data_IF_619872889315
#
_entry.id   IF_619872889315
#
_cell.length_a   1.000
_cell.length_b   1.000
_cell.length_c   1.000
_cell.angle_alpha   90.00
_cell.angle_beta   90.00
_cell.angle_gamma   90.00
#
_symmetry.space_group_name_H-M   'P 1'
#
loop_
_entity.id
_entity.type
_entity.pdbx_description
1 polymer ?
#
# COMPACT_ATOMS: atom_id res chain seq x y z
N UNK A 1 -67.41 -62.96 -25.77
CA UNK A 1 -66.88 -63.57 -26.81
C UNK A 1 -65.50 -63.63 -26.96
N UNK A 2 -65.51 -65.05 -26.69
CA UNK A 2 -64.17 -65.79 -26.72
C UNK A 2 -62.89 -65.55 -25.80
N UNK A 3 -62.60 -66.36 -25.54
CA UNK A 3 -61.27 -67.44 -25.57
C UNK A 3 -60.12 -66.96 -25.96
N UNK A 4 -58.72 -67.08 -25.61
CA UNK A 4 -57.88 -68.40 -24.69
C UNK A 4 -56.46 -68.28 -24.70
N UNK A 5 -55.66 -68.32 -23.37
CA UNK A 5 -54.29 -69.15 -23.74
C UNK A 5 -53.32 -68.04 -22.82
N UNK A 6 -52.88 -68.83 -21.62
CA UNK A 6 -52.06 -69.87 -20.91
C UNK A 6 -51.14 -70.19 -21.41
N UNK A 7 -50.05 -70.19 -20.31
CA UNK A 7 -48.72 -70.79 -20.14
C UNK A 7 -47.70 -69.84 -20.50
N UNK A 8 -46.59 -70.20 -19.87
CA UNK A 8 -45.58 -71.42 -18.69
C UNK A 8 -44.74 -70.61 -17.66
N UNK A 9 -44.27 -71.34 -16.72
CA UNK A 9 -43.56 -71.34 -15.75
C UNK A 9 -42.04 -71.24 -16.23
N UNK A 10 -40.91 -70.31 -15.60
CA UNK A 10 -39.47 -71.30 -15.10
C UNK A 10 -38.86 -70.51 -14.08
N UNK A 11 -38.70 -71.09 -13.45
CA UNK A 11 -37.90 -71.24 -11.85
C UNK A 11 -36.51 -71.17 -12.77
N UNK A 12 -35.65 -69.93 -11.86
CA UNK A 12 -34.29 -69.59 -12.12
C UNK A 12 -33.64 -69.02 -10.92
N UNK A 13 -32.74 -69.72 -9.77
CA UNK A 13 -31.88 -69.34 -9.10
C UNK A 13 -31.06 -68.02 -9.74
N UNK A 14 -30.46 -67.03 -9.46
CA UNK A 14 -28.87 -66.93 -8.21
C UNK A 14 -28.90 -65.45 -8.52
N UNK A 15 -28.35 -65.37 -6.93
CA UNK A 15 -26.99 -64.30 -6.41
C UNK A 15 -28.10 -62.48 -6.45
N UNK A 16 -27.73 -61.98 -5.60
CA UNK A 16 -26.37 -60.28 -5.98
C UNK A 16 -27.41 -59.36 -5.52
N UNK A 17 -27.74 -59.37 -3.91
CA UNK A 17 -27.38 -58.15 -3.23
C UNK A 17 -27.98 -56.27 -4.23
N UNK A 18 -29.19 -55.95 -3.88
CA UNK A 18 -28.99 -54.58 -3.88
C UNK A 18 -30.26 -53.82 -3.85
N UNK A 19 -30.50 -52.60 -2.48
CA UNK A 19 -31.18 -51.51 -2.52
C UNK A 19 -32.43 -52.13 -1.56
N UNK A 20 -32.91 -50.80 -0.50
CA UNK A 20 -33.64 -49.96 -0.25
C UNK A 20 -33.44 -49.73 1.13
N UNK A 21 -33.63 -48.59 2.08
CA UNK A 21 -33.40 -47.85 3.06
C UNK A 21 -33.09 -46.77 2.96
N UNK A 22 -33.85 -45.39 3.75
CA UNK A 22 -34.05 -44.40 2.52
C UNK A 22 -32.34 -43.26 3.44
N UNK A 23 -32.26 -42.19 2.48
CA UNK A 23 -31.61 -41.26 2.51
C UNK A 23 -31.74 -40.49 3.80
N UNK A 24 -30.71 -40.69 4.73
CA UNK A 24 -31.31 -39.25 6.15
C UNK A 24 -30.06 -38.26 5.47
N UNK A 25 -31.40 -37.42 5.16
CA UNK A 25 -31.28 -36.17 5.02
C UNK A 25 -29.96 -35.64 6.20
N UNK A 26 -28.60 -35.24 5.43
CA UNK A 26 -27.48 -34.30 5.94
C UNK A 26 -26.90 -33.53 5.14
N UNK A 27 -27.92 -32.39 4.70
CA UNK A 27 -27.60 -31.39 4.15
C UNK A 27 -28.14 -30.32 4.85
N UNK A 28 -27.10 -30.13 6.15
CA UNK A 28 -27.06 -29.13 7.03
C UNK A 28 -26.35 -27.82 6.35
N UNK A 29 -26.93 -27.24 5.23
CA UNK A 29 -26.26 -26.11 4.18
C UNK A 29 -26.00 -25.10 5.42
N UNK A 30 -24.78 -25.03 5.33
CA UNK A 30 -23.94 -24.51 5.86
C UNK A 30 -24.13 -22.78 5.02
N UNK A 31 -25.33 -22.47 5.54
CA UNK A 31 -25.37 -20.73 5.38
C UNK A 31 -24.09 -20.19 5.89
N UNK A 32 -23.25 -20.30 4.12
CA UNK A 32 -22.01 -19.41 4.62
C UNK A 32 -22.91 -18.07 4.26
N UNK A 33 -22.18 -17.16 5.42
CA UNK A 33 -23.10 -15.91 5.20
C UNK A 33 -22.32 -15.65 3.69
N UNK A 34 -23.61 -15.23 3.20
CA UNK A 34 -22.53 -14.27 1.57
C UNK A 34 -22.87 -12.98 2.36
N UNK A 35 -21.80 -12.65 2.67
CA UNK A 35 -21.05 -11.42 3.06
C UNK A 35 -21.09 -10.36 1.50
N UNK A 36 -21.69 -9.40 1.30
CA UNK A 36 -22.10 -9.27 -0.28
C UNK A 36 -20.95 -8.74 -0.44
N UNK A 37 -20.02 -9.17 -1.41
CA UNK A 37 -18.97 -8.65 -1.99
C UNK A 37 -19.25 -7.27 -2.36
N UNK A 38 -20.24 -6.70 -2.23
CA UNK A 38 -20.03 -5.03 -2.83
C UNK A 38 -19.84 -4.20 -1.38
N UNK A 39 -20.14 -4.81 0.01
CA UNK A 39 -19.86 -4.06 1.08
C UNK A 39 -18.27 -3.56 1.00
N UNK A 40 -17.49 -4.59 1.13
CA UNK A 40 -15.88 -4.45 1.20
C UNK A 40 -15.41 -3.00 0.87
N UNK A 41 -15.54 -3.25 -0.54
CA UNK A 41 -15.15 -2.21 -1.11
C UNK A 41 -15.93 -0.85 -1.28
N UNK A 42 -17.30 -1.05 -0.50
CA UNK A 42 -18.00 0.24 -0.42
C UNK A 42 -17.80 1.66 0.67
N UNK A 43 -16.75 1.16 1.60
CA UNK A 43 -16.05 2.51 2.86
C UNK A 43 -15.19 2.90 1.81
N UNK A 44 -14.47 2.21 1.01
CA UNK A 44 -13.21 2.63 -0.37
C UNK A 44 -13.74 3.66 -1.19
N UNK A 45 -15.29 2.96 -1.79
CA UNK A 45 -15.38 3.66 -3.14
C UNK A 45 -16.17 4.90 -2.08
N UNK A 46 -16.86 4.95 -1.32
CA UNK A 46 -17.66 5.94 -1.01
C UNK A 46 -16.59 7.37 -0.32
N UNK A 47 -15.16 7.07 0.12
CA UNK A 47 -14.31 7.43 -0.11
C UNK A 47 -13.54 8.63 -1.10
N UNK A 48 -13.14 7.49 -2.11
CA UNK A 48 -12.70 8.01 -3.41
C UNK A 48 -14.03 8.87 -4.06
N UNK A 49 -15.35 8.69 -3.85
CA UNK A 49 -16.88 9.15 -4.43
C UNK A 49 -16.54 11.04 -3.59
N UNK A 50 -16.56 10.81 -2.39
CA UNK A 50 -16.39 11.61 -0.96
C UNK A 50 -15.43 12.84 -1.32
N UNK A 51 -14.05 12.17 -2.04
CA UNK A 51 -12.37 12.66 -2.41
C UNK A 51 -12.62 13.72 -4.02
N UNK A 52 -13.93 13.16 -4.45
CA UNK A 52 -14.54 13.39 -6.09
C UNK A 52 -13.58 12.87 -7.11
N UNK A 53 -12.32 11.82 -6.81
CA UNK A 53 -11.98 11.17 -7.76
C UNK A 53 -12.03 9.87 -8.25
N UNK A 54 -13.47 9.51 -8.11
CA UNK A 54 -14.12 8.30 -8.53
C UNK A 54 -14.27 8.21 -10.40
N UNK A 55 -13.60 7.63 -11.13
CA UNK A 55 -14.06 7.33 -12.47
C UNK A 55 -14.91 6.17 -12.66
N UNK A 56 -15.38 6.15 -11.91
CA UNK A 56 -16.29 4.43 -12.17
C UNK A 56 -16.84 4.85 -13.50
N UNK A 57 -17.75 5.94 -13.45
CA UNK A 57 -19.01 5.66 -14.32
C UNK A 57 -18.99 7.23 -15.44
N UNK A 58 -18.89 6.97 -16.56
CA UNK A 58 -18.58 8.89 -17.95
C UNK A 58 -19.00 9.69 -16.89
N UNK A 59 -20.17 9.92 -16.39
CA UNK A 59 -20.61 11.05 -15.45
C UNK A 59 -19.67 11.89 -14.39
N UNK A 60 -19.29 10.27 -13.53
CA UNK A 60 -18.74 10.62 -12.88
C UNK A 60 -17.19 10.67 -13.19
N UNK A 61 -16.66 10.32 -13.94
CA UNK A 61 -15.42 10.52 -14.67
C UNK A 61 -15.29 12.44 -15.11
N UNK A 62 -16.33 12.57 -15.81
CA UNK A 62 -16.46 13.68 -16.51
C UNK A 62 -16.54 15.03 -14.90
N UNK A 63 -17.05 14.49 -13.80
CA UNK A 63 -16.76 15.60 -12.69
C UNK A 63 -15.55 15.75 -11.85
N UNK A 64 -15.12 14.63 -11.95
CA UNK A 64 -13.77 14.34 -11.22
C UNK A 64 -12.66 15.10 -12.09
N UNK A 65 -12.58 15.01 -13.63
CA UNK A 65 -12.06 15.49 -14.31
C UNK A 65 -12.10 17.49 -14.39
N UNK A 66 -13.62 17.70 -13.85
CA UNK A 66 -13.95 19.50 -13.49
C UNK A 66 -13.45 19.72 -12.63
N UNK A 67 -13.55 18.75 -11.65
CA UNK A 67 -12.97 19.19 -10.41
C UNK A 67 -11.34 19.16 -10.02
N UNK A 68 -10.74 18.07 -10.53
CA UNK A 68 -9.47 18.11 -11.03
C UNK A 68 -8.96 19.23 -11.57
N UNK A 69 -9.48 19.57 -12.79
CA UNK A 69 -9.35 21.30 -13.48
C UNK A 69 -9.32 22.42 -12.50
N UNK A 70 -10.85 22.55 -12.07
CA UNK A 70 -10.95 23.78 -10.75
C UNK A 70 -9.71 23.64 -9.78
N UNK A 71 -9.45 22.83 -9.02
CA UNK A 71 -8.61 23.00 -7.78
C UNK A 71 -7.47 22.93 -7.97
N UNK A 72 -7.04 22.21 -9.09
CA UNK A 72 -5.62 22.16 -9.70
C UNK A 72 -4.86 22.70 -10.54
N UNK A 73 -5.57 23.85 -11.34
CA UNK A 73 -5.32 24.36 -12.17
C UNK A 73 -5.80 26.07 -12.20
N UNK A 74 -7.18 25.97 -12.01
CA UNK A 74 -7.79 27.29 -12.22
C UNK A 74 -7.58 28.22 -10.97
N UNK A 75 -7.94 27.64 -9.68
CA UNK A 75 -8.03 28.40 -8.50
C UNK A 75 -6.54 28.46 -8.01
N UNK A 76 -5.53 27.83 -8.40
CA UNK A 76 -4.18 28.73 -8.24
C UNK A 76 -4.06 29.41 -9.19
N UNK A 77 -4.23 29.45 -10.61
CA UNK A 77 -4.03 30.80 -11.29
C UNK A 77 -4.51 31.80 -10.88
N UNK A 78 -5.80 31.77 -10.88
CA UNK A 78 -6.66 32.78 -10.18
C UNK A 78 -5.87 33.20 -9.25
N UNK A 79 -5.45 32.50 -8.29
CA UNK A 79 -5.20 33.44 -6.71
C UNK A 79 -3.49 33.98 -7.06
N UNK A 80 -2.74 33.25 -7.79
CA UNK A 80 -1.18 33.86 -8.34
C UNK A 80 -1.80 34.92 -9.34
N UNK A 81 -2.76 35.49 -10.26
CA UNK A 81 -2.77 36.20 -11.32
C UNK A 81 -3.69 37.65 -10.26
N UNK A 82 -4.42 37.25 -9.41
CA UNK A 82 -5.45 38.21 -8.92
C UNK A 82 -4.80 38.47 -7.78
N UNK A 83 -4.42 37.75 -6.67
CA UNK A 83 -3.18 38.58 -5.71
C UNK A 83 -1.30 39.02 -5.79
N UNK A 84 -1.52 38.97 -7.24
CA UNK A 84 -0.41 39.40 -7.99
C UNK A 84 -0.33 40.88 -7.43
N UNK A 85 -0.08 41.74 -6.74
CA UNK A 85 -0.45 43.03 -6.33
C UNK A 85 1.15 43.97 -6.86
N UNK A 86 1.38 44.68 -7.20
CA UNK A 86 2.32 45.22 -7.45
C UNK A 86 3.00 46.36 -6.77
N UNK A 87 2.02 46.71 -5.27
CA UNK A 87 2.00 47.35 -4.14
C UNK A 87 1.77 47.21 -3.02
N UNK A 88 1.77 46.13 -2.55
CA UNK A 88 1.74 45.03 -1.84
C UNK A 88 2.92 45.34 -0.81
N UNK A 89 2.61 45.50 0.66
CA UNK A 89 3.56 45.84 1.83
C UNK A 89 4.89 44.66 1.68
N UNK A 90 5.69 45.02 2.00
CA UNK A 90 7.08 44.15 1.73
C UNK A 90 6.92 42.73 3.04
N UNK A 91 5.92 42.86 3.65
CA UNK A 91 5.45 41.83 4.72
C UNK A 91 4.20 40.61 4.18
N UNK A 92 3.66 41.07 3.08
CA UNK A 92 2.78 40.78 2.32
C UNK A 92 3.23 40.08 0.62
N UNK A 93 4.40 40.26 0.56
CA UNK A 93 4.48 39.83 -0.72
C UNK A 93 4.75 38.26 -0.35
N UNK A 94 4.18 37.88 -1.64
CA UNK A 94 4.32 36.36 -2.05
C UNK A 94 5.18 35.93 -3.48
N UNK A 95 7.01 35.79 -3.17
CA UNK A 95 7.83 35.82 -3.95
C UNK A 95 8.01 34.45 -4.25
N UNK A 96 7.64 33.51 -3.89
CA UNK A 96 7.70 31.67 -3.66
C UNK A 96 6.60 31.29 -4.03
N UNK A 97 5.31 31.88 -4.40
CA UNK A 97 3.93 31.28 -4.20
C UNK A 97 3.78 30.58 -5.80
N UNK A 98 4.10 31.36 -6.94
CA UNK A 98 4.71 30.45 -8.04
C UNK A 98 5.40 29.00 -8.44
N UNK A 99 6.68 29.03 -7.51
CA UNK A 99 7.36 27.94 -7.84
C UNK A 99 6.28 26.71 -6.59
N UNK A 100 5.43 27.13 -5.38
CA UNK A 100 4.78 26.36 -4.54
C UNK A 100 3.45 26.23 -5.41
N UNK A 101 2.63 26.93 -6.16
CA UNK A 101 2.10 26.40 -6.58
C UNK A 101 1.87 25.77 -7.83
N UNK A 102 3.52 25.82 -8.76
CA UNK A 102 3.71 24.70 -9.75
C UNK A 102 4.29 23.80 -9.52
N UNK A 103 4.60 23.40 -8.12
CA UNK A 103 5.44 22.08 -7.64
C UNK A 103 4.40 21.22 -6.89
N UNK A 104 3.31 22.07 -6.26
CA UNK A 104 2.16 21.04 -5.72
C UNK A 104 0.62 20.28 -7.14
N UNK A 105 1.07 21.49 -7.94
CA UNK A 105 -0.03 21.55 -9.40
C UNK A 105 0.74 20.32 -10.07
N UNK A 106 1.79 20.04 -10.07
CA UNK A 106 2.22 19.21 -11.14
C UNK A 106 2.40 17.86 -10.16
N UNK A 107 2.88 17.78 -9.11
CA UNK A 107 2.74 16.70 -8.33
C UNK A 107 1.24 16.14 -8.36
N UNK A 108 0.40 17.31 -7.93
CA UNK A 108 -1.39 16.83 -7.81
C UNK A 108 -1.70 16.38 -9.42
N UNK A 109 -1.52 16.93 -10.39
CA UNK A 109 -1.42 16.39 -11.94
C UNK A 109 -1.28 15.06 -12.19
N UNK A 110 0.68 14.67 -11.76
CA UNK A 110 0.60 13.39 -11.98
C UNK A 110 0.49 12.49 -11.34
N UNK A 111 0.01 12.35 -9.35
CA UNK A 111 -0.93 12.14 -8.60
C UNK A 111 -2.01 11.26 -9.66
N UNK A 112 -2.97 12.47 -9.98
CA UNK A 112 -4.44 12.01 -10.80
C UNK A 112 -4.21 11.43 -11.97
N UNK A 113 -3.22 11.82 -12.69
CA UNK A 113 -3.36 10.91 -14.29
C UNK A 113 -2.73 9.47 -13.82
N UNK A 114 -2.37 9.38 -13.11
CA UNK A 114 -1.84 7.79 -12.68
C UNK A 114 -2.75 7.35 -11.86
N UNK A 115 -3.63 8.35 -11.25
CA UNK A 115 -4.55 7.33 -10.51
C UNK A 115 -5.94 6.86 -11.54
N UNK A 116 -5.72 8.23 -12.67
CA UNK A 116 -7.20 7.83 -13.75
C UNK A 116 -6.81 6.71 -14.70
N UNK A 117 -5.47 7.55 -15.37
CA UNK A 117 -4.85 5.51 -16.24
C UNK A 117 -5.02 4.57 -15.08
N UNK A 118 -5.13 4.02 -14.39
CA UNK A 118 -5.36 3.05 -13.35
C UNK A 118 -6.70 2.77 -12.88
N UNK A 119 -7.58 3.53 -12.93
CA UNK A 119 -9.22 3.26 -12.60
C UNK A 119 -9.64 3.05 -14.00
N UNK A 120 -9.20 3.72 -14.71
CA UNK A 120 -9.82 3.47 -16.59
C UNK A 120 -9.62 2.43 -17.20
N UNK A 121 -7.86 1.82 -16.77
CA UNK A 121 -7.46 0.49 -17.31
C UNK A 121 -7.76 -0.15 -17.28
N UNK A 122 -8.20 -0.58 -15.36
CA UNK A 122 -7.55 -2.07 -14.67
C UNK A 122 -9.46 -1.96 -13.96
N UNK A 123 -9.77 -0.62 -13.85
CA UNK A 123 -10.71 -0.75 -12.79
C UNK A 123 -10.56 -1.11 -11.62
N UNK A 124 -11.49 -0.68 -10.42
CA UNK A 124 -10.82 -0.15 -8.77
C UNK A 124 -10.13 -1.68 -8.28
N UNK A 125 -11.68 -2.96 -8.83
CA UNK A 125 -11.14 -4.39 -7.60
C UNK A 125 -10.01 -4.57 -8.46
N UNK A 126 -9.34 -4.72 -9.77
CA UNK A 126 -8.77 -5.42 -10.48
C UNK A 126 -6.93 -4.94 -9.94
N UNK A 127 -7.14 -3.66 -9.97
CA UNK A 127 -6.19 -2.42 -9.51
C UNK A 127 -5.65 -2.79 -8.53
N UNK A 128 -6.56 -3.29 -7.29
CA UNK A 128 -6.47 -3.81 -5.69
C UNK A 128 -6.02 -5.14 -5.42
N UNK A 129 -6.07 -6.07 -6.90
CA UNK A 129 -5.85 -7.48 -7.06
C UNK A 129 -6.95 -8.47 -6.41
N UNK A 130 -8.14 -7.89 -5.78
CA UNK A 130 -9.06 -8.19 -5.37
C UNK A 130 -10.17 -9.33 -5.97
N UNK A 131 -9.70 -9.36 -7.33
CA UNK A 131 -10.79 -10.04 -8.37
C UNK A 131 -10.10 -11.60 -7.97
N UNK A 132 -8.70 -12.05 -7.52
CA UNK A 132 -8.18 -12.88 -7.48
C UNK A 132 -7.96 -13.74 -6.38
N UNK A 133 -8.89 -12.73 -5.26
CA UNK A 133 -8.85 -13.17 -3.69
C UNK A 133 -10.56 -14.12 -3.40
N UNK A 134 -11.15 -13.98 -4.47
CA UNK A 134 -12.17 -15.12 -4.36
C UNK A 134 -12.10 -16.46 -4.48
N UNK A 135 -11.33 -16.93 -4.89
CA UNK A 135 -10.71 -18.24 -4.54
C UNK A 135 -10.27 -18.76 -3.53
N UNK A 136 -9.49 -17.73 -2.54
CA UNK A 136 -8.96 -17.26 -1.45
C UNK A 136 -9.62 -17.44 -0.13
N UNK A 137 -8.89 -18.34 1.11
CA UNK A 137 -9.61 -18.15 2.24
C UNK A 137 -9.96 -17.20 3.03
N UNK A 138 -11.16 -17.02 4.17
CA UNK A 138 -12.43 -16.10 4.63
C UNK A 138 -11.26 -15.66 5.35
N UNK A 139 -10.41 -15.84 5.77
CA UNK A 139 -9.35 -15.04 7.31
C UNK A 139 -8.08 -14.32 6.01
N UNK A 140 -7.38 -14.73 5.12
CA UNK A 140 -7.04 -13.85 3.98
C UNK A 140 -7.83 -12.79 3.50
N UNK A 141 -9.01 -12.51 3.19
CA UNK A 141 -9.84 -11.73 3.27
C UNK A 141 -10.19 -10.87 3.72
N UNK A 142 -10.14 -11.34 5.30
CA UNK A 142 -10.37 -10.55 6.47
C UNK A 142 -9.04 -9.53 6.70
N UNK A 143 -8.24 -10.04 6.83
CA UNK A 143 -6.54 -9.44 6.82
C UNK A 143 -6.59 -8.22 5.73
N UNK A 144 -7.35 -8.36 4.52
CA UNK A 144 -6.93 -7.49 3.33
C UNK A 144 -8.21 -6.41 3.60
N UNK A 145 -9.35 -6.78 4.09
CA UNK A 145 -10.13 -5.35 4.57
C UNK A 145 -9.99 -4.60 5.86
N UNK A 146 -8.93 -4.84 6.69
CA UNK A 146 -8.32 -4.55 7.63
C UNK A 146 -7.58 -3.77 7.55
N UNK A 147 -6.56 -3.93 6.15
CA UNK A 147 -5.20 -3.25 5.85
C UNK A 147 -6.11 -1.79 4.97
N UNK A 148 -7.17 -2.39 3.94
CA UNK A 148 -7.65 -1.82 3.13
C UNK A 148 -7.99 -0.42 4.39
N UNK A 149 -8.71 -0.31 5.34
CA UNK A 149 -9.13 0.74 6.97
C UNK A 149 -8.20 0.97 7.26
N UNK A 150 -6.98 0.45 7.63
CA UNK A 150 -5.94 1.14 8.39
C UNK A 150 -5.19 1.97 7.56
N UNK A 151 -4.99 1.63 5.74
CA UNK A 151 -4.63 2.48 5.09
C UNK A 151 -5.77 4.03 4.92
N UNK A 152 -6.37 3.70 4.75
CA UNK A 152 -7.22 4.98 4.98
C UNK A 152 -7.21 5.96 5.97
N UNK A 153 -7.09 4.88 7.22
CA UNK A 153 -7.16 5.81 8.29
C UNK A 153 -5.18 6.66 8.50
N UNK A 154 -4.58 5.72 7.83
CA UNK A 154 -3.31 6.31 7.96
C UNK A 154 -3.47 7.63 6.64
N UNK A 155 -4.03 7.94 5.61
CA UNK A 155 -4.42 8.57 4.92
C UNK A 155 -4.67 10.17 5.59
N UNK A 156 -6.05 9.57 6.33
CA UNK A 156 -6.24 10.57 7.54
C UNK A 156 -5.24 11.34 8.23
N UNK A 157 -3.96 10.28 8.97
CA UNK A 157 -3.52 10.80 10.06
C UNK A 157 -2.16 11.71 9.30
N UNK A 158 -1.89 11.18 7.45
CA UNK A 158 -0.76 12.40 7.29
C UNK A 158 -1.89 13.67 6.42
N UNK A 159 -2.77 13.60 6.31
CA UNK A 159 -3.39 15.18 5.37
C UNK A 159 -3.77 16.05 6.62
N UNK A 160 -4.60 15.11 8.23
CA UNK A 160 -5.04 16.36 8.88
C UNK A 160 -4.17 17.14 9.28
N UNK A 161 -2.76 16.99 9.99
CA UNK A 161 -1.54 17.63 10.30
C UNK A 161 -1.14 18.53 9.40
N UNK A 162 -1.19 18.03 7.70
CA UNK A 162 -0.76 18.91 7.38
C UNK A 162 -1.47 20.27 6.59
N UNK A 163 -2.96 19.91 6.75
CA UNK A 163 -4.63 20.77 6.29
C UNK A 163 -4.22 21.88 7.85
N UNK A 164 -4.17 21.29 8.84
CA UNK A 164 -4.35 22.31 9.90
C UNK A 164 -2.81 23.17 10.06
N UNK A 165 -2.08 22.82 9.64
CA UNK A 165 -0.75 23.51 9.53
C UNK A 165 -0.96 25.05 8.70
N UNK A 166 -1.79 24.19 7.32
CA UNK A 166 -1.85 24.97 6.25
C UNK A 166 -2.88 26.09 6.50
N UNK A 167 -3.86 25.68 7.00
CA UNK A 167 -5.49 26.49 7.34
C UNK A 167 -4.75 27.44 8.57
N UNK A 168 -3.79 27.12 9.43
CA UNK A 168 -3.32 28.60 10.67
C UNK A 168 -2.95 29.21 9.95
N UNK A 169 -1.70 28.63 8.99
CA UNK A 169 -1.41 29.98 8.12
C UNK A 169 -2.11 31.09 7.38
N UNK A 170 -2.67 30.13 6.97
CA UNK A 170 -3.54 31.05 5.83
C UNK A 170 -4.43 31.98 6.39
N UNK A 171 -5.46 31.50 7.40
CA UNK A 171 -6.05 32.07 8.65
C UNK A 171 -5.19 33.38 9.00
N UNK A 172 -4.34 32.61 9.57
CA UNK A 172 -3.83 34.34 9.79
C UNK A 172 -2.80 34.99 9.08
N UNK A 173 -2.82 35.01 7.62
CA UNK A 173 -2.25 35.64 6.88
C UNK A 173 -2.99 36.46 6.05
N UNK A 174 -4.77 36.19 6.06
CA UNK A 174 -5.62 36.73 5.38
C UNK A 174 -6.20 37.19 6.54
N UNK A 175 -6.48 37.29 8.12
CA UNK A 175 -6.90 38.17 8.79
C UNK A 175 -5.72 38.89 9.18
N UNK A 176 -4.67 39.49 9.17
CA UNK A 176 -3.42 39.80 9.30
C UNK A 176 -3.50 40.99 8.07
N UNK A 177 -3.74 40.94 7.22
CA UNK A 177 -3.91 41.47 5.51
C UNK A 177 -5.21 42.08 5.75
N UNK A 178 -6.17 41.99 6.68
CA UNK A 178 -7.62 42.65 6.29
C UNK A 178 -8.25 43.63 5.58
N UNK A 179 -7.21 44.44 4.76
CA UNK A 179 -7.91 45.52 4.24
C UNK A 179 -7.43 45.77 2.44
N UNK A 180 -7.60 45.11 1.64
CA UNK A 180 -6.92 45.23 0.38
C UNK A 180 -7.66 44.63 -0.91
N UNK A 181 -8.12 43.58 -1.11
CA UNK A 181 -9.19 43.08 -1.85
C UNK A 181 -10.46 42.86 -2.04
N UNK A 182 -10.70 44.83 -3.25
CA UNK A 182 -12.25 44.42 -2.92
C UNK A 182 -12.72 44.12 -4.29
N UNK A 183 -13.49 42.50 -4.04
CA UNK A 183 -14.17 41.69 -5.31
C UNK A 183 -15.42 41.75 -5.61
N UNK A 184 -16.10 41.83 -3.94
CA UNK A 184 -17.60 41.21 -3.72
C UNK A 184 -18.30 42.35 -3.34
N UNK A 185 -17.90 43.97 -3.15
CA UNK A 185 -18.39 44.86 -2.43
C UNK A 185 -18.69 44.64 -1.31
N UNK A 186 -18.12 43.78 -0.41
CA UNK A 186 -17.91 43.65 0.85
C UNK A 186 -16.79 43.06 0.87
N UNK A 187 -15.35 43.74 1.61
CA UNK A 187 -13.80 43.46 1.80
C UNK A 187 -14.37 41.73 2.73
N UNK A 188 -14.62 41.68 3.45
CA UNK A 188 -14.72 40.46 4.81
C UNK A 188 -15.42 39.57 3.85
N UNK A 189 -16.18 39.18 3.37
CA UNK A 189 -16.95 38.23 2.51
C UNK A 189 -16.09 37.98 1.04
N UNK A 190 -15.29 38.83 0.47
CA UNK A 190 -14.28 38.74 -0.74
C UNK A 190 -13.14 37.72 0.10
N UNK A 191 -12.49 37.78 1.14
CA UNK A 191 -11.28 37.29 2.10
C UNK A 191 -12.22 35.91 2.07
N UNK A 192 -12.62 35.95 3.00
CA UNK A 192 -13.22 34.75 3.24
C UNK A 192 -13.52 33.67 1.90
N UNK A 193 -13.96 33.80 0.92
CA UNK A 193 -14.19 33.17 -0.06
C UNK A 193 -13.11 33.17 -0.65
N UNK A 194 -12.11 33.49 -0.79
CA UNK A 194 -11.09 33.65 -1.48
C UNK A 194 -9.81 32.31 -0.67
N UNK A 195 -9.93 32.72 1.02
CA UNK A 195 -9.56 31.83 1.93
C UNK A 195 -9.75 30.48 1.37
N UNK A 196 -11.46 30.03 1.69
CA UNK A 196 -11.80 29.41 1.93
C UNK A 196 -11.22 28.45 0.60
N UNK A 197 -11.39 28.83 -0.60
CA UNK A 197 -11.09 28.68 -2.12
C UNK A 197 -9.65 27.74 -2.25
N UNK A 198 -8.99 28.35 -1.34
CA UNK A 198 -7.59 28.49 -2.14
C UNK A 198 -7.27 27.10 -0.70
N UNK A 199 -8.32 27.41 0.61
CA UNK A 199 -7.83 25.80 1.21
C UNK A 199 -8.31 24.83 0.93
N UNK A 200 -9.31 24.97 0.12
CA UNK A 200 -9.93 23.37 -0.51
C UNK A 200 -9.36 22.89 -1.65
N UNK A 201 -8.80 24.38 -2.35
CA UNK A 201 -8.20 23.39 -3.49
C UNK A 201 -6.48 23.32 -3.32
N UNK A 202 -5.89 23.75 -2.05
CA UNK A 202 -4.76 23.10 -1.50
C UNK A 202 -5.21 21.32 -0.70
N UNK A 203 -6.08 21.08 0.19
CA UNK A 203 -6.68 20.06 0.55
C UNK A 203 -7.18 19.06 -0.68
N UNK A 204 -7.47 19.50 -1.67
CA UNK A 204 -7.65 18.62 -3.06
C UNK A 204 -6.55 17.92 -3.25
N UNK A 205 -5.15 18.93 -3.70
CA UNK A 205 -4.02 18.73 -3.90
C UNK A 205 -3.31 17.43 -3.12
N UNK A 206 -3.16 18.12 -1.91
CA UNK A 206 -2.34 17.23 -0.78
C UNK A 206 -3.46 15.61 -0.46
N UNK A 207 -4.74 15.68 -0.46
CA UNK A 207 -5.23 14.59 -0.45
C UNK A 207 -4.88 13.61 -1.61
N UNK A 208 -5.04 14.38 -3.39
CA UNK A 208 -5.01 13.36 -4.24
C UNK A 208 -3.56 12.31 -4.38
N UNK A 209 -2.78 14.00 -4.11
CA UNK A 209 -0.89 13.16 -3.93
C UNK A 209 -1.03 12.20 -2.36
N UNK A 210 -1.64 12.51 -1.44
CA UNK A 210 -1.18 11.34 -0.67
C UNK A 210 -2.54 10.14 -0.86
N UNK A 211 -3.38 10.16 -1.39
CA UNK A 211 -3.86 8.90 -1.92
C UNK A 211 -3.35 7.95 -3.18
N UNK A 212 -2.94 8.67 -3.73
CA UNK A 212 -1.92 7.69 -4.82
C UNK A 212 -0.91 6.87 -4.25
N UNK A 213 -0.06 7.81 -2.73
CA UNK A 213 0.81 7.14 -2.07
C UNK A 213 0.78 6.14 -1.59
N UNK A 214 -0.27 6.44 -0.84
CA UNK A 214 -1.55 5.36 0.25
C UNK A 214 -2.04 4.42 -0.79
N UNK A 215 -2.09 4.63 -1.73
CA UNK A 215 -2.98 3.50 -3.01
C UNK A 215 -1.93 2.60 -3.43
N UNK A 216 -0.33 3.19 -3.55
CA UNK A 216 0.64 2.24 -3.57
C UNK A 216 1.50 1.78 -2.37
N UNK A 217 1.30 2.21 -1.42
CA UNK A 217 1.62 1.76 0.07
C UNK A 217 0.38 0.22 0.05
N UNK A 218 -0.36 0.52 -0.19
CA UNK A 218 -1.72 -0.57 0.21
C UNK A 218 -1.27 -1.65 -0.74
N UNK A 219 -1.18 -1.41 -2.29
CA UNK A 219 -0.66 -2.51 -3.20
C UNK A 219 0.46 -3.20 -2.68
N UNK A 220 1.31 -2.76 -2.21
CA UNK A 220 2.99 -2.89 -1.14
C UNK A 220 2.27 -3.91 -0.31
N UNK A 221 1.78 -3.40 0.69
CA UNK A 221 1.00 -4.56 1.39
C UNK A 221 0.81 -5.77 1.39
N UNK A 222 -0.12 -5.71 0.55
CA UNK A 222 -0.71 -6.38 0.05
C UNK A 222 0.12 -7.44 -0.90
N UNK A 223 1.32 -6.92 -1.57
CA UNK A 223 1.95 -8.32 -1.45
C UNK A 223 2.78 -8.85 -0.79
N UNK A 224 3.15 -7.92 0.31
CA UNK A 224 3.85 -8.32 1.54
C UNK A 224 2.97 -9.77 1.77
N UNK A 225 1.53 -9.67 2.41
CA UNK A 225 1.05 -10.72 2.79
C UNK A 225 0.70 -11.80 1.91
N UNK A 226 0.85 -11.66 0.56
CA UNK A 226 0.68 -12.76 -0.16
C UNK A 226 2.43 -13.76 0.14
N UNK A 227 3.56 -12.97 0.46
CA UNK A 227 4.79 -13.55 -0.05
C UNK A 227 4.70 -13.93 2.38
N UNK A 228 3.88 -13.99 3.04
CA UNK A 228 4.06 -14.49 3.73
C UNK A 228 2.76 -15.47 4.01
N UNK A 229 2.21 -15.40 3.04
CA UNK A 229 1.31 -16.96 3.16
C UNK A 229 2.08 -17.88 2.02
N UNK A 230 2.94 -17.34 0.99
CA UNK A 230 4.04 -18.17 0.29
C UNK A 230 4.80 -18.79 1.31
N UNK A 231 5.32 -17.94 2.49
CA UNK A 231 6.14 -18.58 3.05
C UNK A 231 5.70 -19.54 4.56
N UNK A 232 4.43 -19.67 4.45
CA UNK A 232 3.91 -20.70 5.16
C UNK A 232 3.80 -22.25 4.39
N UNK A 233 3.40 -21.87 2.55
CA UNK A 233 3.53 -22.75 2.07
C UNK A 233 4.36 -23.75 2.07
N UNK A 234 5.56 -23.32 2.21
CA UNK A 234 7.02 -23.55 2.09
C UNK A 234 7.42 -24.46 3.05
N UNK A 235 6.40 -24.09 4.55
CA UNK A 235 6.63 -25.12 5.20
C UNK A 235 5.86 -26.45 5.23
N UNK A 236 4.41 -26.37 4.43
CA UNK A 236 3.81 -27.78 4.03
C UNK A 236 4.32 -28.69 3.31
N UNK A 237 4.31 -27.84 2.27
CA UNK A 237 4.39 -28.35 0.79
C UNK A 237 5.91 -29.23 0.51
N UNK A 238 5.87 -29.94 0.20
CA UNK A 238 7.60 -31.00 -0.41
C UNK A 238 7.95 -30.96 -1.74
N UNK A 239 7.22 -30.24 -2.81
CA UNK A 239 7.45 -30.25 -4.42
C UNK A 239 8.18 -28.87 -4.29
N UNK A 240 9.77 -29.18 -5.00
CA UNK A 240 10.95 -27.64 -5.17
C UNK A 240 9.71 -27.35 -6.87
N UNK A 241 8.73 -27.83 -7.72
CA UNK A 241 8.24 -27.71 -8.69
C UNK A 241 7.06 -26.79 -8.23
N UNK A 242 6.53 -27.15 -7.23
CA UNK A 242 5.02 -26.24 -6.74
C UNK A 242 5.79 -24.97 -6.45
N UNK A 243 6.90 -24.97 -5.59
CA UNK A 243 7.51 -23.73 -4.42
C UNK A 243 7.81 -22.63 -6.05
N UNK A 244 8.72 -23.26 -6.98
CA UNK A 244 9.01 -22.75 -7.73
C UNK A 244 7.70 -21.70 -9.10
N UNK A 245 7.12 -22.89 -9.11
CA UNK A 245 5.93 -22.25 -9.85
C UNK A 245 5.26 -21.20 -9.08
N UNK A 246 4.54 -21.18 -7.53
CA UNK A 246 4.32 -20.17 -6.79
C UNK A 246 5.31 -18.60 -6.90
N UNK A 247 6.59 -18.79 -6.95
CA UNK A 247 7.63 -17.85 -6.47
C UNK A 247 7.53 -16.90 -8.03
N UNK A 248 7.93 -18.16 -8.84
CA UNK A 248 7.73 -17.23 -10.28
C UNK A 248 5.99 -16.45 -10.75
N UNK A 249 5.11 -16.34 -10.13
CA UNK A 249 3.55 -16.24 -10.22
C UNK A 249 3.39 -14.82 -9.49
N UNK A 250 3.90 -14.90 -8.43
CA UNK A 250 4.66 -13.97 -7.17
C UNK A 250 5.62 -12.81 -7.80
N UNK A 251 7.07 -13.51 -8.37
CA UNK A 251 7.60 -12.48 -9.12
C UNK A 251 7.15 -11.92 -10.51
N UNK A 252 6.21 -12.49 -11.29
CA UNK A 252 5.26 -11.63 -12.50
C UNK A 252 4.80 -10.93 -11.84
N UNK A 253 3.39 -10.84 -10.74
CA UNK A 253 3.06 -9.71 -10.44
C UNK A 253 3.58 -8.84 -9.48
N UNK A 254 4.93 -8.96 -8.74
CA UNK A 254 5.65 -7.60 -8.79
C UNK A 254 6.34 -7.27 -9.90
N UNK A 255 6.54 -7.91 -10.58
CA UNK A 255 7.34 -7.09 -11.70
C UNK A 255 6.01 -6.17 -12.83
N UNK A 256 4.65 -7.16 -12.87
CA UNK A 256 3.49 -6.06 -13.23
C UNK A 256 3.89 -4.64 -12.31
N UNK A 257 3.48 -5.10 -10.44
CA UNK A 257 3.01 -3.19 -10.14
C UNK A 257 4.48 -2.86 -10.67
N UNK A 258 5.71 -3.13 -10.38
CA UNK A 258 6.93 -2.16 -10.88
C UNK A 258 6.88 -1.47 -11.87
N UNK A 259 6.62 -2.25 -13.07
CA UNK A 259 6.23 -2.08 -14.27
C UNK A 259 4.99 -0.52 -14.57
N UNK A 260 3.92 -0.67 -13.61
CA UNK A 260 3.06 0.13 -13.86
C UNK A 260 3.45 1.77 -12.92
N UNK A 261 4.30 1.35 -12.04
CA UNK A 261 4.84 2.85 -11.06
C UNK A 261 6.18 2.80 -11.38
N UNK A 262 6.58 2.19 -12.00
CA UNK A 262 8.32 2.78 -12.49
C UNK A 262 8.01 4.39 -12.64
N UNK A 263 7.49 4.82 -14.12
CA UNK A 263 7.11 5.98 -14.64
C UNK A 263 6.84 6.82 -13.57
N UNK A 264 5.82 6.76 -12.45
CA UNK A 264 5.21 7.49 -11.41
C UNK A 264 5.87 7.84 -10.23
N UNK A 265 7.30 6.67 -10.39
CA UNK A 265 8.25 6.31 -8.58
C UNK A 265 9.58 7.54 -9.52
N UNK A 266 9.74 7.34 -10.39
CA UNK A 266 10.64 7.84 -11.68
C UNK A 266 10.30 9.85 -11.33
N UNK A 267 9.55 9.89 -11.72
CA UNK A 267 8.41 10.87 -11.94
C UNK A 267 8.47 11.92 -10.95
N UNK A 268 7.81 11.35 -10.17
CA UNK A 268 8.21 11.63 -8.31
C UNK A 268 8.69 11.75 -7.63
N UNK A 269 10.21 11.23 -7.34
CA UNK A 269 11.45 11.58 -7.45
C UNK A 269 11.96 12.80 -8.36
N UNK A 270 12.07 12.81 -9.06
CA UNK A 270 12.38 13.96 -10.08
C UNK A 270 11.54 15.10 -9.57
N UNK A 271 10.38 15.67 -10.23
CA UNK A 271 9.29 16.74 -9.45
C UNK A 271 9.36 16.91 -8.18
N UNK A 272 9.92 16.20 -7.03
CA UNK A 272 10.36 16.58 -5.93
C UNK A 272 11.63 16.69 -5.29
N UNK A 273 12.41 16.29 -6.15
CA UNK A 273 14.29 16.84 -6.14
C UNK A 273 14.38 18.03 -6.93
N UNK A 274 13.69 18.12 -8.18
CA UNK A 274 13.58 19.46 -8.97
C UNK A 274 12.97 20.75 -8.05
N UNK A 275 11.77 20.52 -7.28
CA UNK A 275 11.25 21.44 -6.33
C UNK A 275 12.12 21.75 -5.64
N UNK A 276 12.49 20.71 -4.76
CA UNK A 276 13.67 20.83 -3.77
C UNK A 276 14.50 22.01 -3.92
N UNK A 277 15.50 21.76 -5.08
CA UNK A 277 16.81 22.44 -5.74
C UNK A 277 16.11 23.64 -6.09
N UNK A 278 14.99 24.00 -6.68
CA UNK A 278 14.18 25.17 -6.91
C UNK A 278 14.55 26.18 -5.72
N UNK A 279 13.48 25.51 -4.85
CA UNK A 279 13.46 26.33 -3.50
C UNK A 279 14.51 26.70 -2.86
N UNK A 280 15.86 25.85 -2.69
CA UNK A 280 16.81 26.01 -2.42
C UNK A 280 17.64 26.88 -3.29
N UNK A 281 17.54 27.56 -4.37
CA UNK A 281 18.13 28.47 -5.08
C UNK A 281 17.68 29.98 -5.13
N UNK A 282 16.11 29.61 -4.99
CA UNK A 282 15.01 30.81 -5.05
C UNK A 282 15.41 31.32 -3.66
N UNK A 283 16.09 30.90 -2.93
CA UNK A 283 16.17 31.60 -1.51
C UNK A 283 18.13 31.32 -1.17
N UNK A 284 18.77 31.28 -1.74
CA UNK A 284 19.71 31.27 -1.95
C UNK A 284 20.35 32.51 -2.60
N UNK A 285 19.19 33.39 -3.64
CA UNK A 285 19.01 34.37 -4.64
C UNK A 285 18.88 35.28 -3.10
N UNK A 286 17.97 35.34 -2.73
CA UNK A 286 17.51 36.12 -1.69
C UNK A 286 18.29 36.81 -0.28
N UNK A 287 18.79 37.39 -0.58
CA UNK A 287 20.28 38.22 0.59
C UNK A 287 19.28 38.91 1.45
N UNK A 288 18.20 38.94 1.98
CA UNK A 288 17.28 39.38 2.85
C UNK A 288 16.55 38.49 3.21
N UNK A 289 16.78 38.37 4.68
CA UNK A 289 16.19 37.14 5.78
C UNK A 289 14.64 36.08 5.70
N UNK A 290 14.83 35.52 5.49
CA UNK A 290 13.20 34.56 5.49
C UNK A 290 12.78 34.87 6.71
N UNK A 291 11.56 35.53 6.88
CA UNK A 291 10.87 35.44 7.75
C UNK A 291 9.52 34.00 7.49
N UNK A 292 9.32 33.78 8.59
CA UNK A 292 8.23 32.72 8.92
C UNK A 292 6.79 33.11 8.33
N UNK A 293 6.78 34.34 7.70
CA UNK A 293 5.16 35.19 7.18
C UNK A 293 5.27 34.71 5.69
N UNK A 294 6.69 35.12 4.84
CA UNK A 294 7.09 34.46 3.95
C UNK A 294 7.49 33.52 3.17
N UNK A 295 8.17 32.39 3.84
CA UNK A 295 8.71 31.30 3.53
C UNK A 295 7.45 29.86 4.06
N UNK A 296 6.94 30.46 5.04
CA UNK A 296 6.04 29.08 5.61
C UNK A 296 5.24 27.89 4.40
N UNK A 297 4.63 28.78 3.44
CA UNK A 297 4.03 27.67 2.44
C UNK A 297 4.76 27.18 1.64
N UNK A 298 5.91 27.97 1.24
CA UNK A 298 7.29 26.74 0.59
C UNK A 298 7.68 25.89 1.18
N UNK A 299 7.77 26.29 2.72
CA UNK A 299 8.04 24.74 3.55
C UNK A 299 7.24 24.22 3.78
N UNK A 300 5.43 24.56 4.25
CA UNK A 300 4.96 22.98 4.29
C UNK A 300 4.73 22.19 2.90
N UNK A 301 4.59 22.90 1.38
CA UNK A 301 4.75 22.42 0.41
C UNK A 301 6.33 21.87 0.06
N UNK A 302 7.27 21.94 0.56
CA UNK A 302 8.43 21.11 0.51
C UNK A 302 8.53 19.46 1.61
N UNK A 303 8.10 20.10 2.93
CA UNK A 303 7.64 18.76 3.67
C UNK A 303 6.36 17.92 3.22
N UNK A 304 5.39 18.33 2.46
CA UNK A 304 4.36 17.65 1.67
C UNK A 304 4.44 16.40 1.17
N UNK A 305 5.56 17.24 0.45
CA UNK A 305 6.15 16.20 -1.37
C UNK A 305 7.00 15.91 -0.78
N UNK A 306 8.28 15.96 -0.16
CA UNK A 306 8.94 14.65 0.50
C UNK A 306 8.38 13.78 1.40
N UNK A 307 7.56 13.72 2.26
CA UNK A 307 6.65 12.76 2.95
C UNK A 307 6.01 12.25 1.60
N UNK A 308 5.14 12.89 0.92
CA UNK A 308 4.69 12.25 -0.02
C UNK A 308 5.77 11.11 -0.69
N UNK A 309 6.43 11.30 -1.25
CA UNK A 309 8.05 10.55 -1.75
C UNK A 309 8.25 9.61 -0.99
N UNK A 310 9.08 9.95 0.60
CA UNK A 310 8.99 8.88 1.42
C UNK A 310 8.33 7.63 1.82
N UNK A 311 7.06 7.98 1.63
CA UNK A 311 5.84 6.66 1.62
C UNK A 311 6.12 5.96 0.41
N UNK A 312 6.28 6.59 -0.53
CA UNK A 312 6.47 5.69 -1.99
C UNK A 312 7.66 5.17 -1.57
N UNK A 313 8.72 5.16 -1.60
CA UNK A 313 9.97 5.14 -1.57
C UNK A 313 10.42 3.94 -0.61
N UNK A 314 9.52 4.14 0.63
CA UNK A 314 9.32 3.25 1.94
C UNK A 314 8.85 2.06 1.66
N UNK A 315 7.82 2.33 0.92
CA UNK A 315 6.67 1.11 0.87
C UNK A 315 7.82 0.03 -0.47
N UNK A 316 7.73 0.82 -1.50
CA UNK A 316 9.08 0.23 -2.69
C UNK A 316 10.44 -0.80 -1.44
N UNK A 317 11.14 -0.11 -1.19
CA UNK A 317 12.23 -0.67 -0.25
C UNK A 317 11.64 -2.30 0.65
N UNK A 318 10.89 -1.77 1.78
CA UNK A 318 9.81 -2.65 2.52
C UNK A 318 9.92 -4.19 1.39
N UNK A 319 9.26 -4.02 0.65
CA UNK A 319 8.65 -4.99 -0.39
C UNK A 319 10.04 -5.64 -1.29
N UNK A 320 10.69 -4.84 -1.32
CA UNK A 320 12.13 -5.09 -2.27
C UNK A 320 13.01 -6.15 -0.46
N UNK A 321 12.74 -5.82 0.75
CA UNK A 321 13.66 -6.18 1.43
C UNK A 321 13.09 -7.47 1.77
N UNK A 322 11.61 -7.68 1.79
CA UNK A 322 11.21 -8.55 1.97
C UNK A 322 10.91 -9.98 1.05
N UNK A 323 11.41 -9.84 -0.26
CA UNK A 323 10.99 -10.56 -1.36
C UNK A 323 12.32 -10.80 -1.82
N UNK A 324 13.89 -10.26 -0.96
CA UNK A 324 15.23 -10.98 -0.69
C UNK A 324 15.19 -11.52 0.35
N UNK A 325 14.27 -11.51 1.50
CA UNK A 325 14.08 -12.36 2.96
C UNK A 325 13.60 -13.75 1.97
N UNK A 326 13.10 -14.31 0.81
CA UNK A 326 12.36 -15.54 0.68
C UNK A 326 13.78 -16.53 -0.10
N UNK A 327 14.72 -15.61 -0.32
CA UNK A 327 16.14 -16.39 -0.33
C UNK A 327 16.69 -16.92 0.40
N UNK A 328 16.82 -16.27 1.67
CA UNK A 328 17.66 -16.46 2.91
C UNK A 328 16.41 -17.53 3.46
N UNK A 329 15.12 -17.33 3.51
CA UNK A 329 14.92 -19.14 3.60
C UNK A 329 14.26 -19.97 3.13
N UNK A 330 14.90 -20.21 1.97
CA UNK A 330 15.13 -21.19 0.87
C UNK A 330 16.12 -21.68 1.14
N UNK A 331 17.40 -20.84 1.49
CA UNK A 331 18.63 -21.24 2.26
C UNK A 331 18.58 -21.77 3.29
N UNK A 332 17.97 -21.23 4.47
CA UNK A 332 17.65 -21.97 5.61
C UNK A 332 16.89 -23.47 5.67
N UNK A 333 15.81 -23.58 4.43
CA UNK A 333 15.56 -24.57 4.37
C UNK A 333 15.93 -25.97 3.57
N UNK A 334 16.67 -24.95 2.69
CA UNK A 334 17.94 -26.36 2.26
C UNK A 334 18.62 -26.92 3.01
N UNK A 335 19.43 -26.18 3.71
CA UNK A 335 19.74 -26.89 5.33
C UNK A 335 19.31 -27.47 6.07
N UNK A 336 18.36 -27.53 6.57
CA UNK A 336 17.57 -28.26 7.67
C UNK A 336 17.48 -29.60 6.92
N UNK A 337 16.95 -29.48 5.54
CA UNK A 337 16.10 -30.38 5.08
C UNK A 337 17.54 -31.53 4.62
N UNK A 338 18.76 -30.64 4.92
CA UNK A 338 19.73 -31.62 3.71
C UNK A 338 20.90 -32.37 5.28
N UNK A 339 20.81 -31.45 6.36
CA UNK A 339 20.88 -32.30 7.80
C UNK A 339 19.99 -33.33 8.41
N UNK A 340 18.95 -32.67 8.62
CA UNK A 340 18.00 -34.10 8.65
C UNK A 340 18.03 -35.20 7.87
N UNK A 341 18.78 -35.54 6.48
CA UNK A 341 18.30 -36.55 5.75
C UNK A 341 19.93 -37.42 6.35
N UNK A 342 21.13 -36.48 6.63
CA UNK A 342 22.29 -37.36 7.28
C UNK A 342 21.75 -38.14 7.97
N UNK A 343 20.93 -37.40 9.21
CA UNK A 343 20.96 -37.94 10.91
C UNK A 343 20.12 -39.43 10.27
N UNK A 344 18.92 -39.35 9.51
CA UNK A 344 18.12 -40.75 8.90
C UNK A 344 19.26 -41.57 8.23
N UNK A 345 20.41 -41.51 7.44
CA UNK A 345 21.43 -42.36 7.28
C UNK A 345 22.23 -43.07 7.78
N UNK A 346 22.80 -41.99 8.74
CA UNK A 346 23.52 -42.52 10.66
C UNK A 346 22.83 -43.24 11.20
N UNK A 347 21.95 -43.04 11.41
CA UNK A 347 20.87 -43.91 12.21
C UNK A 347 20.07 -45.47 11.79
N UNK A 348 20.80 -46.02 11.99
CA UNK A 348 20.25 -47.68 11.60
C UNK A 348 19.33 -48.32 12.71
N UNK A 349 18.35 -47.81 12.70
CA UNK A 349 17.03 -48.38 13.28
C UNK A 349 16.27 -47.31 13.75
N UNK A 350 15.27 -47.57 12.90
CA UNK A 350 13.67 -46.54 12.78
C UNK A 350 12.68 -46.81 14.76
N UNK A 351 13.43 -46.09 15.51
CA UNK A 351 13.00 -45.65 16.17
C UNK A 351 11.58 -44.72 16.12
N UNK A 352 10.54 -45.43 16.00
CA UNK A 352 9.08 -44.60 16.63
C UNK A 352 9.37 -43.79 17.77
N UNK A 353 9.48 -42.49 17.37
CA UNK A 353 8.99 -41.79 18.64
C UNK A 353 7.59 -42.01 19.37
N UNK A 354 8.07 -42.42 20.67
CA UNK A 354 6.94 -43.56 21.08
C UNK A 354 5.86 -42.10 21.83
N UNK A 355 4.82 -41.87 21.86
CA UNK A 355 3.67 -41.22 22.33
C UNK A 355 3.92 -41.07 23.65
N UNK A 356 3.99 -40.45 24.85
CA UNK A 356 4.02 -40.38 26.22
C UNK A 356 4.86 -40.76 26.98
N UNK A 357 5.54 -39.62 27.69
CA UNK A 357 6.19 -39.07 29.14
C UNK A 357 6.68 -37.92 29.29
N UNK A 358 6.16 -36.93 29.55
CA UNK A 358 5.56 -36.32 30.87
C UNK A 358 6.17 -35.62 31.86
N UNK A 359 6.09 -34.41 31.88
CA UNK A 359 7.31 -34.12 32.89
C UNK A 359 8.26 -32.91 32.15
N UNK A 360 8.54 -31.84 32.39
CA UNK A 360 7.88 -30.65 32.60
C UNK A 360 8.70 -29.23 32.61
N UNK A 361 7.97 -27.81 32.10
CA UNK A 361 8.97 -26.92 32.98
C UNK A 361 7.55 -25.79 32.49
N UNK A 362 7.00 -25.27 33.07
CA UNK A 362 5.85 -24.25 33.51
C UNK A 362 6.06 -23.35 32.39
N UNK A 363 4.80 -22.91 31.93
CA UNK A 363 4.76 -21.70 31.21
C UNK A 363 3.45 -21.19 32.24
N UNK A 364 3.72 -20.22 33.03
CA UNK A 364 2.89 -20.00 33.98
C UNK A 364 1.97 -18.75 33.60
N UNK A 365 0.19 -19.43 33.24
CA UNK A 365 -0.50 -17.83 33.21
C UNK A 365 0.07 -16.63 33.77
N UNK A 366 -0.25 -15.83 32.81
CA UNK A 366 -0.74 -14.48 33.85
C UNK A 366 -1.38 -13.49 32.91
N UNK A 367 -3.06 -14.35 33.95
CA UNK A 367 -3.62 -13.08 33.62
C UNK A 367 -3.24 -11.67 33.76
N UNK A 368 -3.24 -11.17 32.23
CA UNK A 368 -3.24 -8.99 32.65
C UNK A 368 -3.98 -9.08 31.90
N UNK A 369 -5.52 -8.37 32.44
CA UNK A 369 -5.95 -6.81 32.15
C UNK A 369 -5.94 -5.94 30.57
N UNK A 370 -7.50 -5.88 29.85
CA UNK A 370 -7.63 -5.04 29.20
C UNK A 370 -7.67 -3.78 29.88
N UNK A 371 -6.39 -3.01 29.17
CA UNK A 371 -6.69 -1.86 28.72
C UNK A 371 -5.84 -1.36 27.85
N UNK A 372 -6.09 -0.32 26.58
CA UNK A 372 -6.07 0.72 25.81
C UNK A 372 -5.07 0.60 25.14
N UNK A 373 -5.44 1.17 23.57
CA UNK A 373 -4.60 1.37 22.48
C UNK A 373 -3.41 2.48 22.58
N UNK A 374 -2.00 1.99 22.43
CA UNK A 374 -1.31 2.89 22.20
C UNK A 374 -0.44 2.01 20.99
N UNK A 375 -1.00 3.27 19.24
CA UNK A 375 0.25 2.52 18.45
C UNK A 375 1.19 3.39 18.61
N UNK A 376 2.46 1.95 18.81
CA UNK A 376 3.44 2.08 18.90
C UNK A 376 4.08 1.83 17.21
N UNK A 377 5.28 3.16 16.78
CA UNK A 377 5.60 2.65 15.39
C UNK A 377 6.88 2.43 14.92
N UNK A 378 7.34 1.11 16.30
CA UNK A 378 8.24 0.57 16.75
C UNK A 378 8.04 -0.68 15.79
N UNK A 379 8.69 -1.28 14.82
CA UNK A 379 8.96 -2.57 14.17
C UNK A 379 7.92 -3.44 14.64
N UNK A 380 7.11 -3.53 13.17
CA UNK A 380 6.58 -4.68 12.87
C UNK A 380 7.56 -5.80 12.70
N UNK A 381 7.64 -6.69 14.05
CA UNK A 381 8.72 -7.79 13.82
C UNK A 381 8.54 -8.48 12.60
N UNK A 382 10.10 -9.19 12.85
CA UNK A 382 10.68 -9.73 11.48
C UNK A 382 10.30 -11.06 11.93
N UNK A 383 8.95 -11.57 11.36
CA UNK A 383 8.56 -12.49 11.16
C UNK A 383 8.84 -13.57 9.85
N UNK A 384 9.98 -12.85 9.31
CA UNK A 384 10.51 -13.79 8.41
C UNK A 384 11.91 -14.25 8.74
N UNK A 385 12.48 -14.05 9.72
CA UNK A 385 13.58 -13.98 10.65
C UNK A 385 13.26 -14.50 11.91
N UNK A 386 12.44 -15.48 12.11
CA UNK A 386 12.36 -16.18 13.35
C UNK A 386 13.72 -17.13 13.68
N UNK A 387 14.31 -16.79 14.42
CA UNK A 387 15.00 -17.77 14.89
C UNK A 387 15.03 -19.01 15.62
N UNK A 388 13.42 -19.21 15.25
CA UNK A 388 12.52 -20.36 16.11
C UNK A 388 12.82 -21.33 14.72
N UNK A 389 13.65 -22.72 15.03
CA UNK A 389 13.78 -23.78 14.11
C UNK A 389 12.95 -24.18 13.63
N UNK A 390 12.39 -24.01 12.07
CA UNK A 390 11.07 -24.49 11.73
C UNK A 390 11.44 -25.77 11.69
N UNK A 391 10.20 -26.34 12.47
CA UNK A 391 10.06 -27.53 12.79
C UNK A 391 9.76 -28.16 11.44
N UNK A 392 11.19 -29.17 10.55
CA UNK A 392 11.09 -29.59 9.41
C UNK A 392 9.65 -30.70 9.80
N UNK A 393 8.71 -30.81 9.73
CA UNK A 393 7.60 -31.67 9.46
C UNK A 393 7.45 -32.20 8.03
N UNK A 394 8.62 -32.36 7.32
CA UNK A 394 8.65 -32.91 6.12
C UNK A 394 9.31 -33.53 5.85
N UNK A 395 9.23 -34.81 5.58
CA UNK A 395 9.59 -36.35 5.33
C UNK A 395 10.14 -36.25 3.84
N UNK A 396 11.46 -35.58 3.58
CA UNK A 396 12.08 -34.97 2.59
C UNK A 396 12.19 -35.95 1.78
N UNK A 397 11.50 -36.70 0.65
CA UNK A 397 12.31 -37.63 -0.28
C UNK A 397 12.75 -37.25 -1.74
N UNK A 398 13.07 -35.57 -1.53
CA UNK A 398 13.55 -34.35 -2.18
C UNK A 398 15.19 -34.91 -2.74
N UNK A 399 15.45 -35.50 -3.98
CA UNK A 399 16.94 -35.04 -4.17
C UNK A 399 17.35 -33.91 -3.70
N UNK A 400 18.87 -33.54 -3.21
CA UNK A 400 19.61 -32.54 -3.38
C UNK A 400 19.54 -31.66 -4.07
N UNK A 401 19.98 -32.34 -5.02
CA UNK A 401 20.44 -31.94 -6.49
C UNK A 401 19.38 -30.63 -6.45
N UNK A 402 17.73 -30.91 -6.69
CA UNK A 402 16.65 -30.18 -6.84
C UNK A 402 16.65 -28.97 -6.15
N UNK A 403 16.90 -29.32 -4.94
CA UNK A 403 16.92 -28.15 -3.49
C UNK A 403 18.12 -27.00 -3.83
N UNK A 404 18.94 -28.04 -4.00
CA UNK A 404 20.62 -27.21 -4.62
C UNK A 404 20.17 -25.74 -5.48
N UNK A 405 19.54 -26.74 -6.95
CA UNK A 405 19.36 -25.96 -7.87
C UNK A 405 18.02 -24.76 -7.55
N UNK A 406 17.22 -24.81 -7.11
CA UNK A 406 16.38 -23.79 -6.13
C UNK A 406 16.87 -23.12 -5.96
N UNK A 407 17.45 -23.18 -4.52
CA UNK A 407 18.51 -22.13 -3.91
C UNK A 407 19.03 -21.43 -4.79
N UNK A 408 20.32 -21.84 -5.85
CA UNK A 408 20.69 -21.45 -6.86
C UNK A 408 20.09 -20.80 -7.73
N UNK A 409 18.77 -20.88 -8.36
CA UNK A 409 18.13 -20.25 -8.31
C UNK A 409 17.93 -18.68 -7.86
N UNK A 410 17.40 -18.58 -6.56
CA UNK A 410 16.98 -17.82 -6.31
C UNK A 410 18.09 -16.61 -6.07
N UNK A 411 19.23 -17.20 -5.42
CA UNK A 411 20.52 -16.57 -5.09
C UNK A 411 20.55 -15.29 -6.50
N UNK A 412 20.71 -16.12 -7.34
CA UNK A 412 21.36 -15.33 -8.72
C UNK A 412 20.06 -14.84 -9.81
N UNK A 413 18.81 -14.76 -8.75
CA UNK A 413 17.53 -13.99 -9.67
C UNK A 413 16.86 -12.93 -8.42
N UNK A 414 17.56 -12.31 -8.29
CA UNK A 414 17.06 -11.39 -7.03
C UNK A 414 15.77 -10.75 -7.10
N UNK A 415 15.15 -10.92 -6.27
CA UNK A 415 13.17 -10.35 -6.12
C UNK A 415 13.53 -8.96 -6.02
N UNK A 416 12.10 -8.16 -6.03
CA UNK A 416 12.24 -6.96 -5.43
C UNK A 416 11.62 -6.07 -6.60
N UNK A 417 11.65 -4.79 -6.43
CA UNK A 417 11.31 -4.02 -7.15
C UNK A 417 12.27 -3.04 -7.80
N UNK A 418 12.22 -3.39 -9.16
CA UNK A 418 13.26 -2.29 -9.73
C UNK A 418 12.64 -1.18 -10.28
N UNK A 419 13.78 -0.15 -10.56
CA UNK A 419 13.19 0.66 -11.66
C UNK A 419 13.88 1.06 -12.16
N UNK A 420 13.98 0.87 -13.99
CA UNK A 420 15.00 1.25 -14.67
C UNK A 420 16.47 0.44 -14.72
N UNK A 421 16.43 -0.80 -14.50
CA UNK A 421 17.62 -1.85 -13.48
C UNK A 421 18.64 -1.69 -12.48
N UNK A 422 17.85 -0.38 -11.46
CA UNK A 422 18.15 -0.37 -10.54
C UNK A 422 17.02 -0.78 -9.34
N UNK A 423 17.81 -1.71 -8.21
CA UNK A 423 16.68 -2.02 -7.13
C UNK A 423 16.36 -1.28 -6.00
N UNK A 424 15.72 -0.94 -6.02
CA UNK A 424 14.90 -0.27 -4.61
C UNK A 424 15.49 -0.78 -3.46
N UNK A 425 16.48 -0.50 -2.62
CA UNK A 425 17.09 -1.30 -1.69
C UNK A 425 16.83 -0.01 -0.35
N UNK A 426 17.68 -0.78 0.74
CA UNK A 426 17.37 0.27 1.99
C UNK A 426 18.41 1.19 1.63
N UNK A 427 19.50 1.01 1.04
CA UNK A 427 20.76 1.97 1.32
C UNK A 427 20.03 3.25 0.38
N UNK A 428 19.31 2.66 -1.39
CA UNK A 428 19.09 4.11 -2.23
C UNK A 428 18.06 4.93 -1.04
N UNK A 429 17.06 4.05 -0.47
CA UNK A 429 16.21 5.32 0.21
C UNK A 429 16.83 5.91 1.33
N UNK A 430 18.51 5.43 2.01
CA UNK A 430 18.60 6.40 3.07
C UNK A 430 19.46 7.44 2.00
N UNK A 431 20.09 7.05 0.90
CA UNK A 431 20.79 8.30 0.40
C UNK A 431 19.70 8.53 -0.20
N UNK A 432 19.03 8.91 -0.59
CA UNK A 432 17.61 9.83 -1.29
C UNK A 432 17.01 10.67 -0.53
N UNK A 433 16.63 10.19 0.97
CA UNK A 433 16.29 10.27 2.37
C UNK A 433 17.41 11.76 2.85
N UNK A 434 18.21 10.99 3.16
CA UNK A 434 19.85 12.19 3.41
C UNK A 434 19.70 13.25 2.73
N UNK A 435 19.81 13.02 1.52
CA UNK A 435 19.31 14.37 0.06
C UNK A 435 18.50 15.02 0.45
N UNK A 436 17.04 14.72 0.52
CA UNK A 436 15.94 15.22 0.34
C UNK A 436 15.74 15.97 2.04
N UNK A 437 15.87 15.32 2.89
CA UNK A 437 15.63 15.78 4.47
C UNK A 437 16.65 16.88 4.32
N UNK A 438 17.87 17.06 4.22
CA UNK A 438 18.67 17.48 4.72
C UNK A 438 18.95 19.00 3.74
N UNK A 439 17.99 19.33 2.19
CA UNK A 439 17.54 20.50 1.78
C UNK A 439 16.36 21.16 2.01
N UNK A 440 15.04 20.00 2.96
CA UNK A 440 14.02 20.49 3.81
C UNK A 440 14.41 21.02 4.81
N UNK A 441 15.35 20.35 5.51
CA UNK A 441 15.89 20.99 7.26
C UNK A 441 17.27 22.61 6.80
N UNK A 442 17.27 22.40 5.89
CA UNK A 442 18.19 23.66 5.31
C UNK A 442 17.20 25.30 5.43
N UNK A 443 15.97 24.31 4.63
CA UNK A 443 15.09 25.30 4.20
C UNK A 443 13.99 25.59 5.61
N UNK A 444 14.14 24.91 6.04
CA UNK A 444 13.16 25.19 7.59
C UNK A 444 14.30 25.96 8.73
N UNK A 445 15.43 25.56 8.86
CA UNK A 445 16.55 25.96 9.63
C UNK A 445 16.30 27.52 9.08
N UNK A 446 16.72 27.56 7.62
CA UNK A 446 16.45 29.63 7.63
C UNK A 446 15.14 29.92 7.73
N UNK A 447 14.05 29.43 7.38
CA UNK A 447 12.49 29.89 7.62
C UNK A 447 12.20 30.00 9.14
N UNK A 448 12.30 29.34 10.21
CA UNK A 448 12.41 29.55 11.79
C UNK A 448 13.28 31.12 12.09
N UNK A 449 14.46 31.15 11.25
CA UNK A 449 15.66 32.04 11.75
C UNK A 449 16.39 31.83 13.16
N UNK A 450 16.68 30.21 13.28
CA UNK A 450 17.57 29.62 13.83
C UNK A 450 18.67 30.26 13.15
N UNK A 451 19.46 31.11 13.32
CA UNK A 451 20.73 30.97 12.77
C UNK A 451 21.40 32.12 13.24
#
# INVERSE_FOLDING_TARGET
MTDIDIGTAAERNDDGGGRREPLINREKKFKRSVSNVHDELHSFRKYLRWMCVDQSSPWTAVLSWSMFVVFTLVVPAMSHFMLACANCDSHHSRPYDSGVQLSLSSFAALSFLCLSRFVSKFGLRRFLFFDKLWDESSTVRRGYTNQLNRSLKILFYFVAPCFLAMSSYKIWWYASGASQIPFLGNVILSDTVACLMELCSWLYRTTVIFLVCVLFRLICHLQILRLQDFAQVFQMDSDVGSILSEHLRIRRHLRIISHRYRIFILSSLILVTGSQLYSLLITTKSHTGLNVNSAGELALCSMTLVTALLILLRSASKITHKAQAVTCLAAKWHVCATIESFETVDGGTPRLVDRASGHGFYSTDVEIGDTDDSEDYGEEEDDFDNDDLIPAYAYSTISFQKRQALVHYFENNKAGITVFGFTLDRSTLHTIFGIEMSLVLWLLGKTIGIS
#
